data_IF_920485094009
#
_entry.id   IF_920485094009
#
_cell.length_a   1.000
_cell.length_b   1.000
_cell.length_c   1.000
_cell.angle_alpha   90.00
_cell.angle_beta   90.00
_cell.angle_gamma   90.00
#
_symmetry.space_group_name_H-M   'P 1'
#
loop_
_entity.id
_entity.type
_entity.pdbx_description
1 polymer ?
#
# COMPACT_ATOMS: atom_id res chain seq x y z
N UNK A 1 -12.22 -4.97 -24.26
CA UNK A 1 -12.48 -5.53 -23.48
C UNK A 1 -13.79 -5.38 -22.36
N UNK A 2 -14.38 -6.01 -22.50
CA UNK A 2 -15.43 -5.47 -21.69
C UNK A 2 -15.20 -5.13 -19.86
N UNK A 3 -15.68 -4.15 -19.64
CA UNK A 3 -15.88 -3.53 -18.21
C UNK A 3 -16.29 -4.47 -17.11
N UNK A 4 -17.00 -5.41 -17.27
CA UNK A 4 -17.52 -6.62 -16.37
C UNK A 4 -15.99 -7.34 -16.37
N UNK A 5 -16.07 -7.88 -17.67
CA UNK A 5 -14.33 -8.37 -17.49
C UNK A 5 -12.95 -8.27 -16.67
N UNK A 6 -12.90 -6.59 -16.95
CA UNK A 6 -11.90 -5.91 -16.49
C UNK A 6 -11.82 -5.76 -14.64
N UNK A 7 -13.35 -5.45 -14.81
CA UNK A 7 -13.68 -5.21 -13.21
C UNK A 7 -12.92 -6.67 -12.07
N UNK A 8 -13.52 -8.03 -13.21
CA UNK A 8 -13.50 -9.50 -12.50
C UNK A 8 -11.74 -9.67 -12.69
N UNK A 9 -10.83 -9.27 -13.41
CA UNK A 9 -9.31 -9.88 -13.75
C UNK A 9 -8.86 -8.98 -12.80
N UNK A 10 -8.87 -8.04 -12.82
CA UNK A 10 -8.27 -6.36 -11.25
C UNK A 10 -8.65 -7.01 -10.10
N UNK A 11 -10.53 -7.44 -9.51
CA UNK A 11 -10.47 -7.84 -8.39
C UNK A 11 -10.02 -9.39 -7.96
N UNK A 12 -10.08 -10.28 -9.16
CA UNK A 12 -8.97 -11.75 -9.07
C UNK A 12 -7.38 -11.49 -8.83
N UNK A 13 -6.69 -10.44 -9.27
CA UNK A 13 -5.19 -9.82 -9.26
C UNK A 13 -5.03 -9.74 -7.90
N UNK A 14 -6.14 -8.57 -7.42
CA UNK A 14 -6.09 -8.04 -5.96
C UNK A 14 -6.06 -9.36 -4.75
N UNK A 15 -6.77 -10.50 -5.04
CA UNK A 15 -7.25 -11.29 -4.16
C UNK A 15 -6.13 -12.81 -4.46
N UNK A 16 -5.26 -12.71 -5.18
CA UNK A 16 -4.32 -13.59 -5.75
C UNK A 16 -3.03 -13.13 -4.59
N UNK A 17 -3.16 -11.91 -4.89
CA UNK A 17 -1.62 -11.28 -4.38
C UNK A 17 -1.92 -11.14 -3.19
N UNK A 18 -3.05 -10.98 -2.11
CA UNK A 18 -3.23 -10.97 -0.76
C UNK A 18 -3.07 -12.40 -0.66
N UNK A 19 -3.32 -13.47 -0.86
CA UNK A 19 -3.06 -14.49 -0.60
C UNK A 19 -1.38 -15.48 -0.69
N UNK A 20 -1.22 -14.88 -1.77
CA UNK A 20 0.55 -15.43 -1.61
C UNK A 20 1.70 -14.22 -0.93
N UNK A 21 1.02 -12.89 -0.89
CA UNK A 21 2.25 -12.69 0.43
C UNK A 21 1.60 -12.41 1.55
N UNK A 22 0.30 -12.88 1.90
CA UNK A 22 0.15 -13.67 3.39
C UNK A 22 0.72 -15.15 3.98
N UNK A 23 0.92 -15.70 2.57
CA UNK A 23 1.14 -17.02 2.64
C UNK A 23 2.97 -16.93 3.04
N UNK A 24 3.89 -16.43 1.69
CA UNK A 24 5.14 -16.10 2.47
C UNK A 24 5.57 -15.35 3.46
N UNK A 25 4.60 -14.41 3.96
CA UNK A 25 4.89 -13.60 5.01
C UNK A 25 4.77 -15.03 6.20
N UNK A 26 3.61 -15.50 6.42
CA UNK A 26 3.82 -16.67 7.51
C UNK A 26 4.79 -17.88 7.28
N UNK A 27 5.60 -18.39 5.82
CA UNK A 27 5.97 -18.72 5.64
C UNK A 27 7.72 -18.37 6.49
N UNK A 28 7.86 -17.48 6.18
CA UNK A 28 9.18 -16.28 6.79
C UNK A 28 9.17 -16.48 8.50
N UNK A 29 7.89 -16.32 8.90
CA UNK A 29 7.76 -16.39 10.54
C UNK A 29 7.82 -17.68 10.82
N UNK A 30 7.47 -18.79 10.10
CA UNK A 30 7.22 -19.85 10.32
C UNK A 30 5.91 -20.93 11.03
N UNK A 31 6.11 -21.47 11.58
CA UNK A 31 4.56 -22.83 11.31
C UNK A 31 3.69 -22.26 12.29
N UNK A 32 3.90 -21.14 13.65
CA UNK A 32 3.22 -20.87 14.67
C UNK A 32 3.07 -19.43 14.40
N UNK A 33 3.17 -18.59 13.65
CA UNK A 33 2.89 -17.33 13.54
C UNK A 33 1.66 -17.37 12.16
N UNK A 34 0.48 -16.92 12.95
CA UNK A 34 -0.18 -16.81 11.47
C UNK A 34 -1.12 -15.45 11.51
N UNK A 35 -1.80 -14.68 10.58
CA UNK A 35 -2.98 -13.49 10.06
C UNK A 35 -3.73 -14.10 10.44
N UNK A 36 -4.36 -13.13 11.42
CA UNK A 36 -5.65 -13.44 11.90
C UNK A 36 -6.55 -12.36 10.96
N UNK A 37 -8.04 -12.95 10.16
CA UNK A 37 -8.61 -12.46 9.57
C UNK A 37 -9.61 -12.60 9.71
N UNK A 38 -9.89 -11.31 8.97
CA UNK A 38 -11.44 -10.42 9.15
C UNK A 38 -12.05 -10.11 7.91
N UNK A 39 -12.99 -10.41 7.96
CA UNK A 39 -14.21 -10.27 6.51
C UNK A 39 -14.84 -8.69 7.52
N UNK A 40 -15.03 -8.10 6.40
CA UNK A 40 -16.34 -6.70 6.70
C UNK A 40 -16.54 -6.30 5.19
N UNK A 41 -17.62 -5.87 6.15
CA UNK A 41 -18.69 -5.12 5.06
C UNK A 41 -18.78 -3.80 5.02
N UNK A 42 -19.03 -3.15 3.51
CA UNK A 42 -18.67 -1.70 3.60
C UNK A 42 -20.26 -0.71 4.76
N UNK A 43 -21.45 -1.58 4.05
CA UNK A 43 -22.43 -1.29 4.96
C UNK A 43 -23.32 -2.90 5.48
N UNK A 44 -24.15 -1.92 6.84
CA UNK A 44 -24.99 -2.93 7.52
C UNK A 44 -26.46 -3.27 6.65
N UNK A 45 -26.59 -2.65 6.01
CA UNK A 45 -28.03 -2.50 5.68
C UNK A 45 -28.19 -2.68 4.23
N UNK A 46 -26.59 -2.50 3.45
CA UNK A 46 -26.99 -2.33 1.88
C UNK A 46 -25.87 -3.16 1.46
N UNK A 47 -25.56 -4.08 -0.04
CA UNK A 47 -24.90 -4.51 -0.36
C UNK A 47 -24.10 -3.46 -1.10
N UNK A 48 -23.37 -2.73 -0.24
CA UNK A 48 -22.10 -2.11 -0.97
C UNK A 48 -20.78 -2.49 -0.57
N UNK A 49 -20.56 -3.96 -1.23
CA UNK A 49 -19.17 -4.88 -1.01
C UNK A 49 -18.48 -4.86 0.32
N UNK A 50 -17.17 -5.03 0.28
CA UNK A 50 -16.15 -5.15 1.40
C UNK A 50 -15.38 -5.30 1.29
N UNK A 51 -14.51 -6.21 2.25
CA UNK A 51 -13.13 -6.62 1.75
C UNK A 51 -12.93 -7.96 2.79
N UNK A 52 -11.64 -8.36 2.89
CA UNK A 52 -10.75 -8.69 3.96
C UNK A 52 -9.30 -8.16 4.56
N UNK A 53 -9.31 -7.75 6.08
CA UNK A 53 -8.50 -7.92 5.76
C UNK A 53 -7.55 -8.40 6.84
N UNK A 54 -6.35 -9.26 6.88
CA UNK A 54 -5.11 -9.68 7.80
C UNK A 54 -4.47 -9.10 8.27
N UNK A 55 -4.38 -9.36 9.14
CA UNK A 55 -3.38 -8.65 10.60
C UNK A 55 -2.30 -10.13 11.01
N UNK A 56 -1.09 -9.77 11.08
CA UNK A 56 -0.28 -10.77 11.84
C UNK A 56 0.67 -9.52 13.04
N UNK A 57 0.46 -9.60 13.96
CA UNK A 57 1.04 -9.24 15.21
C UNK A 57 2.51 -9.84 15.70
N UNK A 58 3.13 -9.45 16.48
CA UNK A 58 4.19 -9.90 17.13
C UNK A 58 4.85 -11.05 16.81
N UNK A 59 5.16 -11.09 15.68
CA UNK A 59 6.29 -12.32 15.21
C UNK A 59 7.76 -12.40 15.58
N UNK A 60 8.40 -12.77 14.83
CA UNK A 60 9.81 -12.95 15.17
C UNK A 60 10.48 -12.07 14.35
N UNK A 61 9.92 -11.74 12.93
CA UNK A 61 10.75 -10.98 12.06
C UNK A 61 9.55 -9.36 11.73
N UNK A 62 8.30 -9.62 12.18
CA UNK A 62 7.29 -8.83 12.10
C UNK A 62 6.76 -8.27 13.64
N UNK A 63 6.98 -7.17 13.24
CA UNK A 63 5.77 -6.83 14.97
C UNK A 63 4.53 -6.31 14.21
N UNK A 64 4.40 -6.13 13.01
CA UNK A 64 2.88 -5.77 12.57
C UNK A 64 3.06 -5.93 10.73
N UNK A 65 2.06 -6.53 10.35
CA UNK A 65 1.71 -6.82 8.70
C UNK A 65 0.29 -6.45 9.02
N UNK A 66 -0.58 -5.43 8.05
CA UNK A 66 -1.79 -5.43 7.52
C UNK A 66 -1.36 -5.55 5.93
N UNK A 67 -2.67 -6.60 5.78
CA UNK A 67 -3.19 -6.98 4.28
C UNK A 67 -4.00 -6.68 4.04
N UNK A 68 -4.77 -6.04 3.39
CA UNK A 68 -6.25 -5.63 2.98
C UNK A 68 -6.92 -5.96 1.57
N UNK A 69 -7.53 -6.42 1.22
CA UNK A 69 -7.93 -6.29 0.31
C UNK A 69 -9.62 -6.03 0.08
N UNK A 70 -9.74 -5.26 -1.13
CA UNK A 70 -11.18 -4.48 -1.02
C UNK A 70 -11.82 -4.49 -2.24
N UNK A 71 -13.18 -4.65 -2.05
CA UNK A 71 -14.14 -4.76 -3.49
C UNK A 71 -15.28 -4.03 -2.53
N UNK A 72 -15.54 -2.66 -3.39
CA UNK A 72 -16.45 -1.57 -2.62
C UNK A 72 -17.14 -0.96 -3.98
N UNK A 73 -18.65 -0.41 -3.83
CA UNK A 73 -19.31 0.03 -4.36
C UNK A 73 -20.67 0.92 -4.36
N UNK A 74 -21.10 1.60 -5.11
CA UNK A 74 -21.85 2.63 -4.13
C UNK A 74 -22.32 3.65 -5.10
N UNK A 75 -22.70 4.75 -4.35
CA UNK A 75 -22.88 6.44 -5.22
C UNK A 75 -22.32 6.76 -3.97
N UNK A 76 -21.31 8.29 -4.76
CA UNK A 76 -21.18 8.89 -3.74
C UNK A 76 -21.52 9.86 -3.48
N UNK A 77 -21.78 10.70 -2.13
CA UNK A 77 -22.16 11.43 -1.82
C UNK A 77 -22.02 12.57 -2.37
N UNK A 78 -22.94 13.36 -2.34
CA UNK A 78 -23.38 14.77 -2.90
C UNK A 78 -21.74 16.10 -2.82
N UNK A 79 -21.47 15.71 -1.72
CA UNK A 79 -19.74 16.67 -1.43
C UNK A 79 -18.71 15.86 -2.33
N UNK A 80 -19.07 14.43 -2.94
CA UNK A 80 -17.32 13.87 -3.19
C UNK A 80 -18.20 14.07 -4.77
N UNK A 81 -19.14 14.81 -4.94
CA UNK A 81 -19.51 14.95 -6.58
C UNK A 81 -18.93 15.58 -6.96
N UNK A 82 -17.91 15.28 -8.24
CA UNK A 82 -17.19 16.46 -9.09
C UNK A 82 -15.85 16.86 -8.30
N UNK A 83 -15.49 16.10 -7.48
CA UNK A 83 -14.46 15.94 -6.85
C UNK A 83 -13.37 14.41 -7.36
N UNK A 84 -14.39 13.11 -8.08
CA UNK A 84 -13.67 12.39 -8.12
C UNK A 84 -13.99 12.55 -9.61
N UNK A 85 -12.70 11.64 -10.14
CA UNK A 85 -13.29 12.06 -12.12
C UNK A 85 -14.34 11.01 -12.31
N UNK A 86 -14.94 11.88 -13.31
CA UNK A 86 -15.98 10.55 -13.92
C UNK A 86 -17.31 10.97 -13.23
N UNK A 87 -17.42 11.42 -12.16
CA UNK A 87 -18.94 11.67 -11.14
C UNK A 87 -19.79 12.99 -11.62
N UNK A 88 -19.51 13.37 -12.75
CA UNK A 88 -20.28 14.70 -13.45
C UNK A 88 -21.68 14.37 -13.59
N UNK A 89 -21.78 12.98 -14.71
CA UNK A 89 -22.96 12.40 -15.23
C UNK A 89 -23.30 11.56 -13.58
N UNK A 90 -22.19 10.54 -13.44
CA UNK A 90 -22.99 9.58 -12.21
C UNK A 90 -22.33 9.50 -11.17
N UNK A 91 -22.93 9.50 -9.92
CA UNK A 91 -22.36 9.59 -8.95
C UNK A 91 -21.78 7.80 -8.45
N UNK A 92 -22.38 6.74 -9.43
CA UNK A 92 -21.87 5.02 -9.02
C UNK A 92 -20.77 5.23 -9.08
N UNK A 93 -19.76 4.09 -8.12
CA UNK A 93 -18.69 3.94 -8.81
C UNK A 93 -18.37 2.40 -8.18
N UNK A 94 -17.68 1.63 -8.96
CA UNK A 94 -17.26 0.66 -8.00
C UNK A 94 -15.41 0.96 -8.04
N UNK A 95 -15.00 0.11 -7.35
CA UNK A 95 -13.52 -0.06 -6.50
C UNK A 95 -13.19 -1.44 -6.15
N UNK A 96 -12.09 -2.13 -6.55
CA UNK A 96 -11.21 -2.98 -5.91
C UNK A 96 -9.86 -2.55 -5.81
N UNK A 97 -8.83 -2.92 -4.58
CA UNK A 97 -7.37 -2.66 -4.12
C UNK A 97 -7.13 -3.74 -3.31
N UNK A 98 -5.65 -3.76 -3.15
CA UNK A 98 -5.18 -4.43 -2.15
C UNK A 98 -4.14 -3.16 -1.52
N UNK A 99 -4.25 -3.44 -0.03
CA UNK A 99 -3.07 -2.18 0.82
C UNK A 99 -2.22 -3.18 1.86
N UNK A 100 -0.91 -3.13 1.75
CA UNK A 100 0.08 -3.88 2.57
C UNK A 100 0.57 -2.82 3.25
N UNK A 101 0.76 -3.22 4.58
CA UNK A 101 2.01 -2.01 5.59
C UNK A 101 2.73 -3.29 6.20
N UNK A 102 4.12 -3.18 6.13
CA UNK A 102 5.02 -3.86 7.02
C UNK A 102 5.81 -2.73 7.91
N UNK A 103 5.52 -3.09 9.27
CA UNK A 103 6.32 -2.97 10.57
C UNK A 103 7.13 -3.83 10.63
N UNK A 104 8.78 -3.80 10.40
CA UNK A 104 9.54 -5.07 11.07
C UNK A 104 10.01 -4.35 12.24
N UNK A 105 10.52 -5.88 12.76
CA UNK A 105 11.07 -5.92 14.91
C UNK A 105 12.19 -5.17 14.40
N UNK A 106 13.24 -5.88 13.66
CA UNK A 106 14.23 -5.39 13.36
C UNK A 106 14.49 -3.52 13.18
N UNK A 107 15.22 -2.96 13.82
CA UNK A 107 15.21 -1.43 13.36
C UNK A 107 15.87 -1.47 11.92
N UNK A 108 17.02 -2.30 11.74
CA UNK A 108 17.77 -2.13 10.35
C UNK A 108 16.91 -2.47 8.81
N UNK A 109 15.93 -3.15 9.49
CA UNK A 109 14.79 -3.58 8.14
C UNK A 109 13.88 -2.43 8.46
N UNK A 110 13.39 -1.76 7.27
CA UNK A 110 12.44 -0.56 6.60
C UNK A 110 10.89 -0.99 6.88
N UNK A 111 10.63 -0.26 7.25
CA UNK A 111 9.11 -0.27 6.89
C UNK A 111 8.81 -0.08 5.48
N UNK A 112 7.55 -1.20 4.92
CA UNK A 112 7.47 -1.42 3.49
C UNK A 112 5.53 -1.35 3.48
N UNK A 113 5.85 -0.38 2.54
CA UNK A 113 4.36 0.10 2.15
C UNK A 113 4.18 -0.24 0.50
N UNK A 114 2.77 -0.68 0.39
CA UNK A 114 2.62 -1.01 -1.16
C UNK A 114 0.56 -1.34 -0.89
N UNK A 115 0.24 -0.24 -2.43
CA UNK A 115 -1.04 -0.64 -2.64
C UNK A 115 -1.22 -0.36 -4.12
N UNK A 116 -2.21 -0.98 -4.84
CA UNK A 116 -3.06 -0.92 -5.95
C UNK A 116 -4.14 -0.97 -5.78
N UNK A 117 -4.99 0.27 -6.88
CA UNK A 117 -6.30 0.05 -7.03
C UNK A 117 -6.86 0.23 -8.55
N UNK A 118 -8.06 -0.96 -8.56
CA UNK A 118 -8.62 -0.26 -9.74
C UNK A 118 -10.40 0.36 -9.80
N UNK A 119 -10.28 1.74 -10.15
CA UNK A 119 -11.55 2.44 -9.77
C UNK A 119 -12.41 2.64 -11.11
N UNK A 120 -13.47 2.53 -11.06
CA UNK A 120 -14.41 2.84 -12.27
C UNK A 120 -15.71 3.05 -11.57
N UNK A 121 -15.27 4.60 -12.45
CA UNK A 121 -17.48 5.11 -12.26
C UNK A 121 -17.75 5.58 -13.86
N UNK A 122 -17.90 6.81 -14.32
CA UNK A 122 -17.93 6.78 -16.21
C UNK A 122 -16.91 6.14 -16.60
N UNK A 123 -15.34 6.15 -16.45
CA UNK A 123 -14.21 5.48 -17.18
C UNK A 123 -13.82 5.23 -15.76
N UNK A 124 -12.87 4.17 -16.29
CA UNK A 124 -12.03 3.26 -15.35
C UNK A 124 -10.34 4.07 -15.26
N UNK A 125 -9.80 3.80 -14.15
CA UNK A 125 -8.38 3.77 -14.41
C UNK A 125 -7.84 2.88 -12.72
N UNK A 126 -6.19 2.71 -12.77
CA UNK A 126 -5.40 2.21 -12.16
C UNK A 126 -4.76 3.32 -11.22
N UNK A 127 -4.59 3.28 -9.98
CA UNK A 127 -3.67 4.03 -9.14
C UNK A 127 -2.87 2.65 -7.80
N UNK A 128 -1.89 3.78 -7.43
CA UNK A 128 -1.04 2.81 -6.23
C UNK A 128 0.15 3.02 -6.65
N UNK A 129 0.98 2.73 -5.74
CA UNK A 129 2.50 2.60 -5.63
C UNK A 129 3.44 1.90 -4.26
N UNK A 130 4.29 1.59 -4.71
CA UNK A 130 5.27 1.26 -3.13
C UNK A 130 6.40 2.20 -2.56
N UNK A 131 6.62 2.13 -1.51
CA UNK A 131 7.62 2.91 -0.92
C UNK A 131 7.95 2.44 0.83
N UNK A 132 9.27 3.24 0.48
CA UNK A 132 10.21 2.08 1.76
C UNK A 132 10.44 3.26 2.62
N UNK A 133 10.28 2.86 4.09
CA UNK A 133 10.88 3.67 5.29
C UNK A 133 11.78 3.61 6.53
N UNK A 134 13.23 3.53 5.94
CA UNK A 134 14.18 3.02 6.83
C UNK A 134 14.17 4.44 7.97
N UNK A 135 14.59 3.62 9.18
CA UNK A 135 14.42 3.94 10.61
C UNK A 135 16.14 5.08 10.64
N UNK A 136 17.00 4.21 9.78
CA UNK A 136 18.32 5.23 9.74
C UNK A 136 18.61 5.40 8.20
N UNK A 137 19.52 5.58 8.54
CA UNK A 137 20.10 6.20 6.83
C UNK A 137 21.06 5.23 6.35
N UNK A 138 20.73 4.76 4.99
CA UNK A 138 20.93 3.42 3.91
C UNK A 138 21.36 3.87 3.04
N UNK A 139 22.25 4.52 2.57
CA UNK A 139 22.13 5.05 1.12
C UNK A 139 22.50 4.05 0.00
N UNK A 140 23.17 2.44 0.50
CA UNK A 140 23.36 1.21 -0.15
C UNK A 140 21.95 0.75 -0.60
N UNK A 141 21.70 0.33 0.46
CA UNK A 141 19.77 0.03 0.11
C UNK A 141 19.13 0.93 -0.77
N UNK A 142 18.45 2.20 -0.17
CA UNK A 142 18.66 3.46 -1.27
C UNK A 142 18.70 3.49 -2.90
N UNK A 143 19.66 3.05 -3.39
CA UNK A 143 20.51 3.09 -4.20
C UNK A 143 19.77 1.95 -4.78
N UNK A 144 20.20 0.57 -4.39
CA UNK A 144 19.74 -0.52 -4.81
C UNK A 144 18.14 -1.02 -4.75
N UNK A 145 17.28 -0.16 -4.20
CA UNK A 145 15.77 -0.57 -4.29
C UNK A 145 15.33 0.81 -5.02
N UNK A 146 15.78 1.79 -5.31
CA UNK A 146 15.45 2.43 -6.69
C UNK A 146 15.86 2.14 -7.60
N UNK A 147 16.62 1.75 -7.99
CA UNK A 147 17.88 0.50 -9.36
C UNK A 147 16.69 -0.56 -9.72
N UNK A 148 16.32 -1.08 -8.24
CA UNK A 148 14.85 -2.64 -8.64
C UNK A 148 13.83 -1.91 -9.37
N UNK A 149 13.35 -0.88 -8.62
CA UNK A 149 12.03 0.01 -9.09
C UNK A 149 12.16 0.61 -10.65
N UNK A 150 13.44 1.04 -10.99
CA UNK A 150 13.83 1.47 -11.92
C UNK A 150 13.69 0.11 -13.05
N UNK A 151 13.63 -0.72 -13.10
CA UNK A 151 14.48 -1.86 -14.01
C UNK A 151 13.04 -2.07 -14.04
N UNK A 152 11.89 -2.33 -12.96
CA UNK A 152 10.64 -2.87 -13.22
C UNK A 152 9.36 -1.97 -14.01
N UNK A 153 9.84 -0.63 -13.61
CA UNK A 153 9.13 0.23 -14.58
C UNK A 153 9.62 0.14 -16.00
N UNK A 154 10.84 0.04 -16.41
CA UNK A 154 11.41 0.14 -17.61
C UNK A 154 10.75 -1.08 -18.69
N UNK A 155 10.55 -2.05 -18.38
CA UNK A 155 10.36 -3.09 -18.87
C UNK A 155 7.94 -3.00 -19.22
N UNK A 156 8.02 -1.81 -18.75
CA UNK A 156 7.23 -1.00 -19.31
C UNK A 156 6.96 0.10 -19.96
N UNK A 157 7.61 1.19 -19.21
CA UNK A 157 7.98 2.71 -20.04
C UNK A 157 9.23 2.97 -19.39
N UNK A 158 10.13 3.55 -20.25
CA UNK A 158 11.56 4.20 -19.89
C UNK A 158 11.34 5.47 -19.24
N UNK A 159 10.09 6.46 -19.03
CA UNK A 159 9.43 7.30 -18.52
C UNK A 159 8.94 7.03 -17.08
N UNK A 160 8.59 5.89 -16.69
CA UNK A 160 7.49 5.84 -15.31
C UNK A 160 8.34 5.95 -14.31
N UNK A 161 9.89 5.36 -14.37
CA UNK A 161 10.42 5.57 -12.78
C UNK A 161 10.60 7.30 -12.52
N UNK A 162 11.07 7.75 -13.19
CA UNK A 162 11.04 9.33 -13.51
C UNK A 162 9.74 10.06 -13.09
N UNK A 163 9.15 9.46 -13.63
CA UNK A 163 7.02 10.46 -13.61
C UNK A 163 6.99 9.91 -12.09
N UNK A 164 6.91 8.79 -11.70
CA UNK A 164 6.13 8.07 -10.69
C UNK A 164 7.04 8.45 -9.30
N UNK A 165 8.56 8.41 -9.28
CA UNK A 165 9.36 8.51 -8.03
C UNK A 165 9.51 10.20 -7.80
N UNK A 166 9.17 11.29 -8.97
CA UNK A 166 8.87 12.66 -8.28
C UNK A 166 7.59 12.56 -7.34
N UNK A 167 6.70 11.78 -8.08
CA UNK A 167 5.03 11.91 -7.35
C UNK A 167 4.96 11.45 -6.24
N UNK A 168 5.91 10.15 -5.97
CA UNK A 168 6.16 9.77 -4.75
C UNK A 168 6.61 10.36 -3.89
N UNK A 169 7.85 11.25 -4.02
CA UNK A 169 8.34 12.27 -3.25
C UNK A 169 7.65 13.21 -2.93
N UNK A 170 7.29 13.67 -3.64
CA UNK A 170 6.10 14.53 -3.66
C UNK A 170 5.10 14.52 -2.71
N UNK A 171 4.39 13.07 -2.60
CA UNK A 171 2.88 12.63 -2.09
C UNK A 171 3.61 12.25 -0.65
N UNK A 172 4.53 12.20 -0.25
CA UNK A 172 5.21 11.36 0.75
C UNK A 172 6.01 12.44 1.90
N UNK A 173 6.22 13.43 1.14
CA UNK A 173 6.31 14.62 2.22
C UNK A 173 5.93 15.26 3.68
N UNK A 174 6.07 15.05 4.46
CA UNK A 174 5.82 15.75 6.28
C UNK A 174 5.78 17.34 5.97
N UNK A 175 5.35 18.45 5.52
CA UNK A 175 5.60 19.84 5.46
C UNK A 175 5.55 20.33 6.72
N UNK A 176 5.33 20.02 7.96
CA UNK A 176 4.95 20.48 9.13
C UNK A 176 6.61 19.80 9.76
N UNK A 177 7.18 19.08 9.29
CA UNK A 177 8.60 18.41 9.62
C UNK A 177 9.50 18.57 8.99
N UNK A 178 9.25 19.34 7.51
CA UNK A 178 10.10 19.91 6.51
C UNK A 178 11.22 18.36 6.05
N UNK A 179 10.13 17.34 6.22
CA UNK A 179 11.09 16.17 5.80
C UNK A 179 10.57 15.22 5.34
N UNK A 180 10.89 14.38 4.47
CA UNK A 180 10.61 13.05 3.45
C UNK A 180 10.15 12.25 4.68
N UNK A 181 8.85 11.57 4.43
CA UNK A 181 8.67 10.11 5.36
C UNK A 181 9.35 9.22 5.06
N UNK A 182 9.96 8.79 3.98
CA UNK A 182 10.61 7.60 3.97
C UNK A 182 12.29 7.77 2.48
N UNK A 183 12.38 6.77 2.06
CA UNK A 183 13.55 7.43 0.85
C UNK A 183 12.58 7.08 -0.38
N UNK A 184 11.18 7.02 -0.32
CA UNK A 184 10.49 7.14 -1.81
C UNK A 184 10.33 5.96 -1.88
N UNK A 185 9.70 6.20 -3.64
CA UNK A 185 9.37 4.82 -4.10
C UNK A 185 8.69 5.36 -5.26
N UNK A 186 7.97 4.86 -6.01
CA UNK A 186 6.88 5.27 -6.79
C UNK A 186 5.51 5.11 -7.10
N UNK A 187 4.79 6.13 -7.24
CA UNK A 187 3.76 5.96 -7.22
C UNK A 187 2.82 6.87 -8.00
N UNK A 188 1.80 6.07 -8.11
CA UNK A 188 1.23 6.44 -9.95
C UNK A 188 -0.69 6.64 -9.55
N UNK A 189 -1.29 7.64 -10.41
CA UNK A 189 -2.39 7.97 -10.38
C UNK A 189 -3.04 7.71 -12.21
N UNK A 190 -4.68 7.81 -11.80
CA UNK A 190 -5.10 7.68 -13.29
C UNK A 190 -4.35 7.63 -14.47
N UNK A 191 -4.07 6.04 -14.04
CA UNK A 191 -3.42 5.43 -15.11
C UNK A 191 -4.95 4.57 -16.36
N UNK A 192 -5.21 5.18 -17.67
CA UNK A 192 -6.38 4.98 -18.26
C UNK A 192 -6.23 4.88 -20.04
N UNK A 193 -4.84 4.71 -19.82
CA UNK A 193 -4.78 5.27 -21.80
C UNK A 193 -4.68 3.78 -22.51
N UNK A 194 -4.11 2.23 -21.82
CA UNK A 194 -4.70 1.02 -22.24
C UNK A 194 -4.70 -0.01 -20.89
N UNK A 195 -6.00 -0.21 -21.28
CA UNK A 195 -6.51 -1.35 -19.68
C UNK A 195 -5.11 -2.33 -19.41
N UNK A 196 -4.66 -3.09 -20.74
CA UNK A 196 -4.29 -4.10 -20.63
C UNK A 196 -2.88 -4.28 -20.52
N UNK A 197 -1.95 -2.57 -20.96
CA UNK A 197 -1.05 -2.67 -20.31
C UNK A 197 -0.58 -1.86 -19.17
N UNK A 198 -1.51 -0.87 -18.94
CA UNK A 198 -1.70 -0.35 -17.41
C UNK A 198 -1.85 -1.64 -16.43
N UNK A 199 -3.11 -2.46 -16.49
CA UNK A 199 -3.08 -3.83 -15.74
C UNK A 199 -1.65 -4.44 -15.46
N UNK A 200 -0.73 -5.09 -17.10
CA UNK A 200 0.27 -5.45 -16.65
C UNK A 200 1.29 -4.76 -16.36
N UNK A 201 1.44 -3.44 -16.06
CA UNK A 201 1.96 -2.91 -14.98
C UNK A 201 1.66 -2.49 -13.40
N UNK A 202 0.17 -2.89 -13.11
CA UNK A 202 0.05 -2.52 -12.11
C UNK A 202 0.57 -4.09 -11.27
N UNK A 203 0.11 -5.72 -12.10
CA UNK A 203 0.66 -6.67 -11.62
C UNK A 203 2.03 -6.82 -11.61
N UNK A 204 3.20 -6.21 -12.27
CA UNK A 204 4.41 -6.13 -12.31
C UNK A 204 5.64 -5.23 -10.84
N UNK A 205 3.93 -4.03 -10.57
CA UNK A 205 4.22 -3.48 -9.36
C UNK A 205 4.52 -4.11 -8.14
N UNK A 206 2.54 -5.01 -8.26
CA UNK A 206 2.66 -6.15 -6.76
C UNK A 206 4.09 -7.26 -6.97
N UNK A 207 4.13 -7.76 -8.03
CA UNK A 207 5.15 -8.82 -8.40
C UNK A 207 6.52 -8.00 -7.80
N UNK A 208 6.95 -6.58 -7.78
CA UNK A 208 8.21 -6.01 -7.24
C UNK A 208 8.35 -6.21 -6.09
N UNK A 209 7.16 -5.41 -5.56
CA UNK A 209 6.95 -5.29 -4.00
C UNK A 209 7.23 -6.57 -3.25
N UNK A 210 6.63 -7.58 -3.67
CA UNK A 210 6.94 -8.64 -2.61
C UNK A 210 8.01 -9.34 -2.97
N UNK A 211 9.16 -9.60 -3.87
CA UNK A 211 10.59 -10.01 -4.82
C UNK A 211 11.26 -8.88 -3.39
N UNK A 212 11.05 -7.23 -3.42
CA UNK A 212 11.93 -6.17 -3.48
C UNK A 212 11.88 -6.59 -1.81
N UNK A 213 10.76 -6.82 -0.94
CA UNK A 213 10.34 -6.75 0.07
C UNK A 213 11.31 -8.22 0.75
N UNK A 214 10.94 -9.25 0.39
CA UNK A 214 12.00 -10.20 0.40
C UNK A 214 12.84 -10.42 0.59
N UNK A 215 13.81 -9.43 -0.12
CA UNK A 215 15.34 -9.03 -0.39
C UNK A 215 15.70 -8.41 0.58
N UNK A 216 15.18 -7.53 0.93
CA UNK A 216 15.19 -6.48 2.00
C UNK A 216 15.39 -7.23 3.43
N UNK A 217 14.06 -8.12 4.04
CA UNK A 217 14.53 -8.64 4.72
C UNK A 217 15.09 -10.00 4.97
N UNK A 218 15.69 -10.73 4.10
CA UNK A 218 16.66 -11.67 3.85
C UNK A 218 18.37 -10.82 4.30
N UNK A 219 18.31 -9.74 3.48
CA UNK A 219 19.86 -9.28 4.25
C UNK A 219 20.10 -8.69 5.30
N UNK A 220 18.64 -8.17 5.44
CA UNK A 220 19.01 -7.10 6.84
C UNK A 220 18.19 -7.96 8.37
N UNK A 221 17.36 -8.74 8.09
CA UNK A 221 16.91 -9.38 9.46
C UNK A 221 17.84 -9.63 10.45
N UNK A 222 18.92 -10.57 10.06
CA UNK A 222 19.98 -10.89 10.96
C UNK A 222 21.02 -9.96 11.67
N UNK A 223 20.93 -8.54 11.17
CA UNK A 223 22.02 -7.48 11.60
C UNK A 223 21.93 -7.44 13.37
N UNK A 224 22.12 -7.43 13.60
CA UNK A 224 22.47 -6.96 15.47
C UNK A 224 22.03 -5.15 15.55
N UNK A 225 21.32 -5.04 16.71
CA UNK A 225 20.72 -4.36 17.14
C UNK A 225 20.88 -3.76 18.45
N UNK A 226 20.21 -2.10 18.77
CA UNK A 226 20.64 -1.71 20.13
C UNK A 226 19.49 -1.29 20.71
N UNK A 227 19.30 -1.13 21.82
CA UNK A 227 18.07 -0.28 22.25
C UNK A 227 18.06 0.84 21.76
N UNK A 228 18.88 1.41 21.56
CA UNK A 228 19.12 2.92 20.77
C UNK A 228 18.67 3.02 19.41
N UNK A 229 18.65 1.80 18.54
CA UNK A 229 18.38 1.87 17.45
C UNK A 229 16.65 1.72 17.70
N UNK A 230 16.26 0.62 18.60
CA UNK A 230 14.59 0.46 18.49
C UNK A 230 13.80 1.97 18.81
N UNK A 231 14.41 2.78 19.70
CA UNK A 231 14.05 4.02 20.05
C UNK A 231 13.86 4.98 19.12
N UNK A 232 14.98 4.61 17.93
CA UNK A 232 15.38 5.16 16.68
C UNK A 232 14.02 5.07 15.91
N UNK A 233 13.61 3.82 15.94
CA UNK A 233 12.71 3.24 15.24
C UNK A 233 11.34 3.79 15.77
N UNK A 234 11.05 3.52 16.66
CA UNK A 234 9.83 4.39 17.13
C UNK A 234 9.48 5.45 17.35
N UNK A 235 10.37 6.63 16.87
CA UNK A 235 10.11 8.08 16.76
C UNK A 235 9.69 8.17 15.00
N UNK A 236 11.05 7.09 14.27
CA UNK A 236 10.33 7.50 13.27
C UNK A 236 9.28 6.74 12.75
N UNK A 237 8.71 5.87 13.66
CA UNK A 237 7.21 5.76 13.84
C UNK A 237 6.10 6.81 13.71
N UNK A 238 6.42 7.31 14.99
CA UNK A 238 5.86 8.49 14.84
C UNK A 238 5.47 9.46 13.62
N UNK A 239 6.57 9.56 12.77
CA UNK A 239 6.45 10.08 11.47
C UNK A 239 5.17 9.63 10.73
N UNK A 240 5.29 8.64 10.56
CA UNK A 240 4.98 7.87 9.98
C UNK A 240 3.24 7.62 10.17
N UNK A 241 2.69 7.58 11.38
CA UNK A 241 1.50 7.98 12.08
C UNK A 241 1.04 9.57 11.47
N UNK A 242 1.70 10.16 11.73
CA UNK A 242 1.35 11.69 11.19
C UNK A 242 1.32 11.97 10.22
N UNK A 243 2.04 11.36 9.16
CA UNK A 243 1.68 11.09 7.64
C UNK A 243 0.21 10.59 7.50
N UNK A 244 -0.12 9.45 8.22
CA UNK A 244 -1.42 8.47 7.60
C UNK A 244 -2.35 8.95 8.31
N UNK A 245 -2.40 9.79 9.17
CA UNK A 245 -3.80 10.32 9.91
C UNK A 245 -4.03 12.18 9.19
N UNK A 246 -2.41 12.57 9.07
CA UNK A 246 -2.70 14.34 8.36
C UNK A 246 -2.85 14.26 7.08
N UNK A 247 -1.81 13.61 6.45
CA UNK A 247 -1.86 13.79 4.80
C UNK A 247 -2.39 12.46 3.79
N UNK A 248 -2.12 11.84 4.45
CA UNK A 248 -2.86 10.57 3.56
C UNK A 248 -4.05 10.47 2.71
N UNK A 249 -4.30 10.80 1.88
CA UNK A 249 -5.38 10.92 1.37
C UNK A 249 -6.51 9.62 1.20
N UNK A 250 -5.48 8.78 1.18
CA UNK A 250 -6.40 7.50 0.93
C UNK A 250 -6.97 7.19 2.44
N UNK A 251 -6.60 7.23 3.54
CA UNK A 251 -6.73 7.18 4.87
C UNK A 251 -8.16 8.11 5.29
N UNK A 252 -7.89 9.56 4.89
CA UNK A 252 -8.64 10.73 5.13
C UNK A 252 -10.06 9.95 3.95
N UNK A 253 -9.96 9.72 2.88
CA UNK A 253 -11.06 9.23 1.85
C UNK A 253 -11.58 8.62 2.79
N UNK A 254 -11.06 7.26 3.15
CA UNK A 254 -11.60 6.08 3.59
C UNK A 254 -12.39 6.34 4.87
N UNK A 255 -11.90 7.02 5.73
CA UNK A 255 -12.69 7.21 7.01
C UNK A 255 -13.62 8.59 6.94
N UNK A 256 -13.60 9.27 5.45
CA UNK A 256 -14.96 10.47 5.96
C UNK A 256 -15.86 9.43 5.05
N UNK A 257 -15.60 8.77 4.32
CA UNK A 257 -17.07 7.75 3.24
C UNK A 257 -17.33 6.82 3.81
N UNK A 258 -17.17 6.43 5.69
CA UNK A 258 -17.47 5.37 6.05
C UNK A 258 -16.86 4.15 5.66
N UNK A 259 -15.46 4.47 5.44
CA UNK A 259 -14.80 2.87 5.65
C UNK A 259 -14.59 2.43 6.55
N UNK A 260 -14.40 1.12 7.06
CA UNK A 260 -14.21 0.29 8.02
C UNK A 260 -12.96 1.01 8.25
N UNK A 261 -13.07 1.05 9.54
CA UNK A 261 -12.46 1.75 10.47
C UNK A 261 -10.44 1.08 10.77
N UNK A 262 -10.65 -0.27 11.16
CA UNK A 262 -9.55 -1.27 11.55
C UNK A 262 -8.59 -2.09 10.19
N UNK A 263 -9.96 -1.81 8.78
CA UNK A 263 -9.11 -2.38 7.81
C UNK A 263 -8.35 -0.97 7.32
N UNK A 264 -8.55 0.59 7.72
CA UNK A 264 -7.99 1.46 7.29
C UNK A 264 -7.00 1.45 8.36
N UNK A 265 -6.67 1.47 8.88
CA UNK A 265 -5.63 1.88 10.84
C UNK A 265 -4.94 0.60 10.80
N UNK A 266 -5.03 -0.60 10.31
CA UNK A 266 -4.13 -1.81 10.06
C UNK A 266 -2.76 -0.86 9.71
N UNK A 267 -3.14 -0.02 9.23
CA UNK A 267 -1.09 0.46 8.51
C UNK A 267 -1.00 1.21 9.30
N UNK A 268 -1.12 1.69 10.44
CA UNK A 268 -0.06 2.16 11.71
C UNK A 268 0.41 1.12 12.34
N UNK A 269 1.67 1.83 12.77
CA UNK A 269 2.84 0.87 13.67
C UNK A 269 1.98 -0.04 14.92
N UNK A 270 2.20 -0.52 15.45
CA UNK A 270 1.64 -1.12 17.05
C UNK A 270 2.49 -0.27 17.95
N UNK A 271 3.87 0.23 17.66
CA UNK A 271 3.96 1.50 18.60
C UNK A 271 4.56 2.60 18.27
N UNK A 272 4.93 3.53 18.31
CA UNK A 272 5.11 5.01 18.00
C UNK A 272 5.89 5.83 18.95
N UNK A 273 6.50 6.77 19.24
CA UNK A 273 6.96 7.40 20.00
C UNK A 273 7.29 9.07 19.28
N UNK A 274 7.33 10.30 19.66
CA UNK A 274 7.44 11.37 19.72
C UNK A 274 8.80 11.96 20.26
#
# INVERSE_FOLDING_TARGET
MDQYIKKKLAKNWFKTLQEVLCREIEEKEGKKTKFKITNWNRSKSNDEGGGQYRILENGKIFDKVGVNFSEVYGKFSNEFKNKVPGTKTSSKFWASGISVVMHMKNPHVPAMHFNTRYIVTSFGWFGGGMDVTPCMKDKKLENWFHSELKKSCNKHNKNYYKKYKKWCDEYFYLPHRKESRGIGGIFFYYKKNNWEKDFSFVREVGISFKNISNEIIEKKNKLKWTIKDKEIQYKKRGRYVEFNLLHDRGTKFGLQTGGNVEAILMSLPPTAKW
#
